data_IF_603513815199
#
_entry.id   IF_603513815199
#
_cell.length_a   1.000
_cell.length_b   1.000
_cell.length_c   1.000
_cell.angle_alpha   90.00
_cell.angle_beta   90.00
_cell.angle_gamma   90.00
#
_symmetry.space_group_name_H-M   'P 1'
#
loop_
_entity.id
_entity.type
_entity.pdbx_description
1 polymer ?
#
# COMPACT_ATOMS: atom_id res chain seq x y z
N UNK A 1 -26.97 7.77 25.95
CA UNK A 1 -26.33 8.01 25.01
C UNK A 1 -26.44 5.99 24.60
N UNK A 2 -26.48 5.53 23.71
CA UNK A 2 -25.40 5.23 22.65
C UNK A 2 -25.69 5.70 21.08
N UNK A 3 -25.02 6.26 20.45
CA UNK A 3 -24.95 6.49 19.12
C UNK A 3 -24.19 5.51 18.74
N UNK A 4 -24.86 3.96 18.46
CA UNK A 4 -24.17 2.94 17.89
C UNK A 4 -25.18 2.35 16.34
N UNK A 5 -24.54 3.05 15.68
CA UNK A 5 -24.97 2.65 14.00
C UNK A 5 -24.75 3.92 12.86
N UNK A 6 -23.55 4.13 13.53
CA UNK A 6 -22.68 5.46 12.65
C UNK A 6 -22.06 4.49 11.40
N UNK A 7 -23.10 4.44 10.43
CA UNK A 7 -22.22 3.80 8.92
C UNK A 7 -20.36 4.10 9.28
N UNK A 8 -19.91 3.07 9.14
CA UNK A 8 -18.31 2.57 9.27
C UNK A 8 -17.90 3.74 7.88
N UNK A 9 -17.45 4.99 8.00
CA UNK A 9 -16.62 5.80 6.82
C UNK A 9 -15.60 4.65 5.84
N UNK A 10 -15.87 4.76 4.64
CA UNK A 10 -14.93 3.72 4.05
C UNK A 10 -13.37 3.52 4.31
N UNK A 11 -12.96 4.76 4.57
CA UNK A 11 -11.88 4.77 5.84
C UNK A 11 -11.45 3.39 7.37
N UNK A 12 -12.30 4.01 8.09
CA UNK A 12 -12.68 2.92 9.44
C UNK A 12 -12.88 1.95 9.13
N UNK A 13 -13.62 1.27 7.94
CA UNK A 13 -13.66 0.08 7.27
C UNK A 13 -12.01 -0.90 7.25
N UNK A 14 -11.47 0.48 6.14
CA UNK A 14 -10.07 -0.53 6.28
C UNK A 14 -8.84 -0.56 7.09
N UNK A 15 -9.06 0.55 8.37
CA UNK A 15 -8.64 0.46 9.14
C UNK A 15 -9.01 -0.70 10.31
N UNK A 16 -9.89 -0.78 10.73
CA UNK A 16 -10.07 -2.56 11.16
C UNK A 16 -9.64 -3.12 10.56
N UNK A 17 -9.23 -3.68 9.26
CA UNK A 17 -9.52 -4.88 8.24
C UNK A 17 -7.38 -4.84 8.57
N UNK A 18 -6.81 -3.75 8.96
CA UNK A 18 -5.22 -3.81 8.40
C UNK A 18 -4.96 -3.60 10.07
N UNK A 19 -5.79 -3.44 11.10
CA UNK A 19 -5.30 -3.40 12.58
C UNK A 19 -5.30 -4.67 12.98
N UNK A 20 -5.07 -5.86 12.43
CA UNK A 20 -4.02 -6.79 13.20
C UNK A 20 -2.20 -6.73 12.49
N UNK A 21 -1.46 -6.98 13.39
CA UNK A 21 0.28 -7.44 13.23
C UNK A 21 0.37 -7.56 11.84
N UNK A 22 -0.34 -8.83 11.45
CA UNK A 22 -0.30 -9.35 10.12
C UNK A 22 -0.69 -8.47 8.79
N UNK A 23 0.00 -8.42 7.66
CA UNK A 23 -0.18 -8.11 6.73
C UNK A 23 -1.50 -8.81 5.99
N UNK A 24 -3.18 -7.85 6.01
CA UNK A 24 -3.87 -8.76 5.02
C UNK A 24 -4.00 -9.26 3.57
N UNK A 25 -2.91 -8.79 3.09
CA UNK A 25 -2.82 -9.26 2.04
C UNK A 25 -1.51 -9.56 1.94
N UNK A 26 -0.71 -10.11 2.75
CA UNK A 26 0.85 -10.04 2.97
C UNK A 26 1.63 -8.93 2.36
N UNK A 27 3.10 -9.22 2.03
CA UNK A 27 4.34 -8.02 1.68
C UNK A 27 4.67 -8.52 0.66
N UNK A 28 4.51 -9.40 -0.51
CA UNK A 28 4.75 -9.92 -1.47
C UNK A 28 3.82 -8.93 -2.26
N UNK A 29 4.83 -8.46 -3.54
CA UNK A 29 3.63 -7.53 -4.90
C UNK A 29 2.84 -9.05 -5.57
N UNK A 30 1.76 -8.27 -5.70
CA UNK A 30 0.88 -8.89 -6.67
C UNK A 30 1.52 -9.80 -7.80
N UNK A 31 1.08 -11.12 -8.41
CA UNK A 31 1.87 -11.89 -9.43
C UNK A 31 1.93 -10.99 -10.73
N UNK A 32 0.96 -11.01 -11.21
CA UNK A 32 0.19 -10.31 -12.37
C UNK A 32 1.14 -8.83 -12.69
N UNK A 33 0.74 -8.08 -11.17
CA UNK A 33 1.59 -6.86 -11.17
C UNK A 33 2.50 -6.39 -11.70
N UNK A 34 3.44 -7.46 -10.93
CA UNK A 34 4.92 -7.55 -10.96
C UNK A 34 5.56 -7.83 -12.13
N UNK A 35 4.88 -8.62 -12.98
CA UNK A 35 4.99 -9.51 -14.44
C UNK A 35 4.83 -8.53 -15.19
N UNK A 36 3.68 -7.80 -15.05
CA UNK A 36 3.71 -6.63 -16.16
C UNK A 36 4.58 -5.54 -15.66
N UNK A 37 4.83 -4.84 -14.31
CA UNK A 37 5.75 -3.70 -14.53
C UNK A 37 7.01 -4.05 -14.58
N UNK A 38 7.81 -5.42 -14.64
CA UNK A 38 8.91 -5.97 -14.82
C UNK A 38 9.18 -5.52 -16.05
N UNK A 39 8.40 -5.45 -16.80
CA UNK A 39 8.96 -5.34 -18.43
C UNK A 39 8.79 -3.79 -18.84
N UNK A 40 8.48 -3.15 -17.85
CA UNK A 40 8.69 -1.63 -18.07
C UNK A 40 9.74 -1.34 -17.73
N UNK A 41 10.85 -0.88 -18.28
CA UNK A 41 12.10 -0.15 -17.81
C UNK A 41 11.61 1.12 -17.11
N UNK A 42 12.51 1.41 -15.97
CA UNK A 42 11.95 2.75 -15.29
C UNK A 42 12.59 3.70 -16.01
N UNK A 43 11.39 4.45 -16.36
CA UNK A 43 11.98 5.60 -17.69
C UNK A 43 12.96 6.96 -16.60
N UNK A 44 13.39 7.77 -17.51
CA UNK A 44 13.82 8.94 -16.49
C UNK A 44 13.29 9.84 -15.40
N UNK A 45 12.35 9.75 -16.18
CA UNK A 45 10.86 10.42 -15.01
C UNK A 45 10.00 9.13 -14.29
N UNK A 46 10.78 8.68 -13.74
CA UNK A 46 10.25 6.63 -12.87
C UNK A 46 9.17 7.40 -11.92
N UNK A 47 7.81 8.60 -11.89
CA UNK A 47 7.10 8.81 -11.11
C UNK A 47 6.23 7.33 -11.66
N UNK A 48 5.36 6.34 -10.77
CA UNK A 48 4.54 5.69 -10.16
C UNK A 48 3.03 5.68 -9.67
N UNK A 49 1.81 6.09 -9.42
CA UNK A 49 0.88 5.96 -8.73
C UNK A 49 -0.05 4.74 -8.18
N UNK A 50 -0.22 4.51 -6.92
CA UNK A 50 -0.52 3.37 -6.42
C UNK A 50 -1.52 3.75 -5.93
N UNK A 51 -2.55 4.54 -6.58
CA UNK A 51 -4.06 4.72 -5.72
C UNK A 51 -4.67 3.50 -4.56
N UNK A 52 -4.74 3.61 -3.48
CA UNK A 52 -5.23 2.68 -2.50
C UNK A 52 -4.94 1.54 -2.33
N UNK A 53 -3.49 1.38 -2.60
CA UNK A 53 -2.64 0.39 -2.20
C UNK A 53 -2.71 -0.12 -0.65
N UNK A 54 -3.43 0.62 0.21
CA UNK A 54 -3.62 0.13 1.55
C UNK A 54 -2.25 -0.18 2.43
N UNK A 55 -1.67 -1.35 2.71
CA UNK A 55 -0.50 -1.61 3.52
C UNK A 55 0.72 -1.47 2.36
N UNK A 56 0.68 -1.12 1.01
CA UNK A 56 1.74 -0.83 0.10
C UNK A 56 2.51 -2.12 -0.47
N UNK A 57 1.71 -3.30 -0.34
CA UNK A 57 2.57 -4.56 -0.87
C UNK A 57 3.42 -4.60 -2.31
N UNK A 58 2.67 -3.54 -3.08
CA UNK A 58 3.07 -3.16 -4.67
C UNK A 58 3.53 -2.03 -4.81
N UNK A 59 3.43 -0.69 -4.60
CA UNK A 59 4.18 0.59 -4.08
C UNK A 59 5.59 0.10 -3.69
N UNK A 60 5.42 -0.55 -2.59
CA UNK A 60 6.83 -0.73 -2.18
C UNK A 60 7.75 -1.71 -2.62
N UNK A 61 7.24 -2.95 -3.46
CA UNK A 61 8.24 -3.65 -4.22
C UNK A 61 8.56 -2.57 -5.59
N UNK A 62 7.48 -2.11 -6.37
CA UNK A 62 7.89 -1.29 -7.56
C UNK A 62 8.95 -0.42 -7.21
N UNK A 63 9.04 0.36 -5.89
CA UNK A 63 10.27 1.03 -5.39
C UNK A 63 11.47 0.48 -5.59
N UNK A 64 11.20 -0.92 -4.62
CA UNK A 64 12.45 -1.52 -4.57
C UNK A 64 13.57 -2.18 -6.41
N UNK A 65 12.20 -1.86 -6.80
CA UNK A 65 12.92 -1.75 -8.24
C UNK A 65 13.04 -0.43 -9.34
N UNK A 66 12.53 0.47 -8.68
CA UNK A 66 13.74 1.63 -9.12
C UNK A 66 12.78 2.67 -9.38
N UNK A 67 10.98 2.55 -9.63
CA UNK A 67 9.97 3.57 -9.00
C UNK A 67 10.08 4.40 -8.35
N UNK A 68 9.91 5.85 -8.49
CA UNK A 68 9.47 6.64 -7.33
C UNK A 68 7.71 6.30 -6.73
N UNK A 69 7.79 5.48 -6.13
CA UNK A 69 6.35 4.89 -5.94
C UNK A 69 5.72 6.44 -4.99
N UNK A 70 4.52 6.59 -5.31
CA UNK A 70 3.58 7.02 -4.89
C UNK A 70 2.44 6.82 -4.33
N UNK A 71 1.97 6.76 -2.79
CA UNK A 71 0.53 6.01 -2.83
C UNK A 71 -0.59 6.72 -1.60
N UNK A 72 -1.53 7.27 -2.25
CA UNK A 72 -2.42 7.38 -1.19
C UNK A 72 -3.83 6.44 -0.53
N UNK A 73 -3.90 6.46 0.34
CA UNK A 73 -5.29 5.29 0.96
C UNK A 73 -6.05 6.26 1.86
N UNK A 74 -7.15 6.42 1.94
CA UNK A 74 -7.97 6.13 2.88
C UNK A 74 -7.90 5.71 4.42
N UNK A 75 -7.20 4.67 4.53
CA UNK A 75 -6.79 3.95 5.87
C UNK A 75 -6.05 4.72 6.60
N UNK A 76 -5.21 5.28 7.37
CA UNK A 76 -4.36 5.61 8.36
C UNK A 76 -3.92 4.18 8.66
N UNK A 77 -3.80 3.13 9.11
CA UNK A 77 -3.58 2.22 9.52
C UNK A 77 -2.86 1.50 8.38
N UNK A 78 -3.34 1.92 7.45
CA UNK A 78 -2.69 0.91 5.74
C UNK A 78 -1.90 2.04 5.57
N UNK A 79 -1.62 2.97 5.58
CA UNK A 79 -0.29 4.03 5.78
C UNK A 79 0.51 3.84 6.35
N UNK A 80 0.30 3.78 7.46
CA UNK A 80 1.04 3.39 8.73
C UNK A 80 1.92 2.02 8.59
N UNK A 81 1.22 1.05 8.35
CA UNK A 81 2.12 -0.57 7.62
C UNK A 81 2.68 -0.02 6.48
N UNK A 82 2.22 0.30 5.27
CA UNK A 82 2.62 0.85 3.85
C UNK A 82 4.19 1.01 4.14
N UNK A 83 4.03 2.35 4.87
CA UNK A 83 5.41 3.17 5.64
C UNK A 83 6.90 1.87 6.19
N UNK A 84 5.89 1.17 7.35
CA UNK A 84 6.72 0.45 7.75
C UNK A 84 7.54 -0.58 7.31
N UNK A 85 6.96 -1.20 5.86
CA UNK A 85 7.18 -2.13 4.40
C UNK A 85 7.93 -1.63 3.77
N UNK A 86 8.31 0.33 3.57
CA UNK A 86 8.77 0.62 3.04
C UNK A 86 10.12 0.73 3.85
N UNK A 87 10.28 0.94 5.09
CA UNK A 87 11.38 1.00 5.73
C UNK A 87 11.98 -0.17 5.92
N UNK A 88 10.67 -1.61 5.75
CA UNK A 88 11.69 -2.33 5.84
C UNK A 88 12.56 -3.15 4.43
N UNK A 89 12.31 -2.47 3.35
CA UNK A 89 13.07 -2.52 2.70
C UNK A 89 14.08 -1.72 1.67
N UNK A 90 14.40 -0.49 2.88
CA UNK A 90 15.25 0.63 2.68
C UNK A 90 14.78 2.03 1.72
N UNK A 91 13.47 1.60 0.94
CA UNK A 91 12.47 2.76 0.31
C UNK A 91 11.66 3.69 1.15
N UNK A 92 11.13 4.51 0.20
CA UNK A 92 10.21 5.81 0.93
C UNK A 92 9.08 5.76 0.33
#
# INVERSE_FOLDING_TARGET
>A
MTNQDKVKTGGEMWDQRYSSDEYAYGKEANIWLSERISQLSPPQNNRALFPADGEGRNAVWAARIGWNSEVFDLSIVGKQKCHQLAQEHDVS
#
